data_IF_558967000232
#
_entry.id   IF_558967000232
#
_cell.length_a   1.000
_cell.length_b   1.000
_cell.length_c   1.000
_cell.angle_alpha   90.00
_cell.angle_beta   90.00
_cell.angle_gamma   90.00
#
_symmetry.space_group_name_H-M   'P 1'
#
loop_
_entity.id
_entity.type
_entity.pdbx_description
1 polymer ?
#
# COMPACT_ATOMS: atom_id res chain seq x y z
N UNK A 1 26.30 20.02 -47.60
CA UNK A 1 25.63 20.41 -45.69
C UNK A 1 25.68 22.04 -45.85
N UNK A 2 26.57 23.00 -46.35
CA UNK A 2 25.94 24.37 -46.57
C UNK A 2 24.53 25.22 -47.03
N UNK A 3 24.16 24.11 -47.87
CA UNK A 3 22.54 24.50 -48.31
C UNK A 3 21.58 24.13 -47.28
N UNK A 4 21.76 22.74 -46.58
CA UNK A 4 21.12 22.21 -45.56
C UNK A 4 21.06 23.44 -44.51
N UNK A 5 22.12 24.00 -44.03
CA UNK A 5 22.57 24.86 -42.94
C UNK A 5 21.57 25.83 -43.27
N UNK A 6 21.70 26.70 -45.02
CA UNK A 6 21.43 28.04 -44.85
C UNK A 6 19.63 27.87 -44.77
N UNK A 7 19.19 26.81 -45.12
CA UNK A 7 17.67 26.55 -45.39
C UNK A 7 17.15 26.22 -43.78
N UNK A 8 17.79 25.38 -42.61
CA UNK A 8 17.88 25.27 -41.38
C UNK A 8 17.58 26.99 -40.87
N UNK A 9 18.96 27.73 -41.17
CA UNK A 9 18.95 28.80 -40.50
C UNK A 9 17.84 29.49 -41.30
N UNK A 10 17.08 30.03 -42.49
CA UNK A 10 15.76 30.75 -42.75
C UNK A 10 14.83 30.38 -42.09
N UNK A 11 14.49 28.95 -42.20
CA UNK A 11 13.80 28.33 -41.32
C UNK A 11 13.39 28.88 -39.55
N UNK A 12 14.49 28.79 -38.80
CA UNK A 12 14.53 29.38 -37.71
C UNK A 12 14.14 30.86 -37.66
N UNK A 13 14.41 31.85 -38.72
CA UNK A 13 14.86 33.22 -39.04
C UNK A 13 12.95 33.63 -39.02
N UNK A 14 11.92 32.69 -39.58
CA UNK A 14 10.84 32.98 -39.99
C UNK A 14 9.45 32.53 -38.72
N UNK A 15 10.31 31.63 -38.45
CA UNK A 15 9.73 30.35 -36.74
C UNK A 15 9.00 31.94 -35.86
N UNK A 16 9.38 32.64 -35.73
CA UNK A 16 9.04 33.57 -34.59
C UNK A 16 7.69 34.42 -35.11
N UNK A 17 8.17 34.82 -36.22
CA UNK A 17 6.92 35.62 -36.76
C UNK A 17 5.67 35.00 -37.57
N UNK A 18 5.73 33.69 -37.29
CA UNK A 18 4.70 32.67 -37.52
C UNK A 18 4.01 32.44 -36.31
N UNK A 19 4.70 32.26 -35.21
CA UNK A 19 4.38 32.01 -33.80
C UNK A 19 3.61 33.36 -33.36
N UNK A 20 3.95 34.41 -33.90
CA UNK A 20 3.58 35.70 -33.28
C UNK A 20 2.11 35.83 -34.07
N UNK A 21 1.92 35.55 -35.50
CA UNK A 21 0.70 35.20 -36.04
C UNK A 21 -0.10 34.73 -35.32
N UNK A 22 0.17 33.54 -35.26
CA UNK A 22 -0.89 32.31 -34.13
C UNK A 22 -0.67 32.01 -33.24
N UNK A 23 -0.59 33.59 -32.65
CA UNK A 23 -0.35 33.30 -30.82
C UNK A 23 -1.22 32.75 -30.03
N UNK A 24 -2.18 32.48 -30.39
CA UNK A 24 -3.45 31.87 -29.63
C UNK A 24 -3.86 30.70 -29.92
N UNK A 25 -3.56 30.41 -31.52
CA UNK A 25 -3.52 28.86 -31.54
C UNK A 25 -2.17 27.90 -30.88
N UNK A 26 -1.09 28.87 -31.17
CA UNK A 26 0.54 27.99 -30.32
C UNK A 26 0.40 28.19 -28.60
N UNK A 27 -0.81 28.90 -28.34
CA UNK A 27 -0.82 29.26 -26.89
C UNK A 27 -1.52 27.91 -26.34
N UNK A 28 -2.84 28.03 -27.09
CA UNK A 28 -4.00 26.74 -27.24
C UNK A 28 -3.32 25.53 -26.83
N UNK A 29 -2.82 25.36 -27.97
CA UNK A 29 -1.85 24.02 -28.21
C UNK A 29 -1.02 23.72 -26.82
N UNK A 30 -0.34 24.30 -26.58
CA UNK A 30 0.86 24.86 -25.39
C UNK A 30 -0.10 24.23 -24.11
N UNK A 31 -1.15 25.15 -23.24
CA UNK A 31 -1.69 24.85 -22.70
C UNK A 31 -2.50 23.33 -22.39
N UNK A 32 -3.07 22.72 -23.91
CA UNK A 32 -3.83 21.53 -23.87
C UNK A 32 -2.61 20.38 -23.77
N UNK A 33 -1.44 20.72 -24.44
CA UNK A 33 -0.41 19.68 -24.39
C UNK A 33 -0.04 19.53 -22.82
N UNK A 34 0.43 20.93 -22.05
CA UNK A 34 0.30 20.88 -20.38
C UNK A 34 -0.25 20.49 -19.55
N UNK A 35 -1.91 20.59 -19.68
CA UNK A 35 -2.93 19.72 -18.97
C UNK A 35 -2.65 18.29 -19.33
N UNK A 36 -2.43 17.99 -20.44
CA UNK A 36 -2.61 16.68 -20.92
C UNK A 36 -1.41 15.62 -20.04
N UNK A 37 -0.09 16.66 -20.03
CA UNK A 37 0.94 16.18 -19.10
C UNK A 37 1.09 16.10 -17.82
N UNK A 38 0.08 16.92 -17.25
CA UNK A 38 -0.12 17.14 -15.78
C UNK A 38 -1.12 16.19 -15.50
N UNK A 39 -2.36 15.62 -16.42
CA UNK A 39 -3.25 14.61 -16.06
C UNK A 39 -2.10 13.32 -16.70
N UNK A 40 -1.21 13.02 -17.05
CA UNK A 40 -0.49 11.96 -17.14
C UNK A 40 0.27 11.77 -15.85
N UNK A 41 0.49 13.10 -15.23
CA UNK A 41 1.23 12.42 -13.85
C UNK A 41 0.63 12.32 -13.05
N UNK A 42 -0.82 12.66 -12.83
CA UNK A 42 -1.66 12.45 -11.84
C UNK A 42 -2.26 10.95 -11.86
N UNK A 43 -2.38 10.32 -13.08
CA UNK A 43 -2.51 8.93 -13.88
C UNK A 43 -1.61 8.31 -14.16
N UNK A 44 -0.44 7.82 -13.83
CA UNK A 44 0.36 7.28 -14.82
C UNK A 44 1.74 7.13 -13.62
N UNK A 45 2.17 8.09 -13.18
CA UNK A 45 2.96 8.22 -11.81
C UNK A 45 3.28 7.34 -10.69
N UNK A 46 3.90 6.18 -10.49
CA UNK A 46 4.07 5.63 -9.28
C UNK A 46 5.48 5.82 -9.30
N UNK A 47 5.60 6.40 -7.58
CA UNK A 47 7.06 6.70 -6.71
C UNK A 47 6.96 5.15 -5.71
N UNK A 48 8.40 4.72 -6.28
CA UNK A 48 9.30 3.71 -5.64
C UNK A 48 10.19 4.05 -4.43
N UNK A 49 9.47 4.34 -3.28
CA UNK A 49 10.53 4.93 -2.24
C UNK A 49 11.02 3.56 -1.82
N UNK A 50 11.10 2.56 -1.82
CA UNK A 50 11.79 1.13 -1.27
C UNK A 50 13.38 1.65 -1.32
N UNK A 51 13.99 1.30 -0.13
CA UNK A 51 15.50 1.35 -0.04
C UNK A 51 16.42 0.65 -0.97
N UNK A 52 16.01 -0.34 -1.77
CA UNK A 52 16.32 -1.28 -2.42
C UNK A 52 16.70 -0.55 -4.51
N UNK A 53 15.48 0.09 -4.30
CA UNK A 53 14.99 0.80 -5.73
C UNK A 53 16.57 1.83 -5.87
N UNK A 54 17.43 2.06 -4.98
CA UNK A 54 18.51 2.89 -4.84
C UNK A 54 19.64 2.46 -5.48
N UNK A 55 19.83 1.32 -5.48
CA UNK A 55 20.91 -0.15 -5.80
C UNK A 55 19.80 -0.36 -7.82
N UNK A 56 21.96 -0.64 -8.05
CA UNK A 56 21.39 -1.24 -9.54
C UNK A 56 20.74 -2.79 -9.44
N UNK A 57 20.02 -2.35 -10.48
CA UNK A 57 19.40 -4.01 -10.35
C UNK A 57 19.86 -5.27 -10.52
N UNK A 58 21.36 -5.28 -11.05
CA UNK A 58 22.94 -6.30 -11.83
C UNK A 58 23.64 -5.88 -10.44
N UNK A 59 23.19 -5.73 -9.30
CA UNK A 59 23.90 -5.43 -8.23
C UNK A 59 24.41 -6.35 -7.34
N UNK A 60 25.53 -7.75 -7.55
CA UNK A 60 25.45 -8.80 -6.38
C UNK A 60 25.00 -8.87 -5.51
N UNK A 61 24.75 -7.55 -4.19
CA UNK A 61 23.97 -7.44 -3.19
C UNK A 61 22.73 -7.38 -2.91
N UNK A 62 21.86 -7.10 -4.43
CA UNK A 62 20.50 -6.93 -4.76
C UNK A 62 20.14 -8.90 -4.62
N UNK A 63 20.76 -9.52 -5.74
CA UNK A 63 20.93 -10.86 -6.16
C UNK A 63 20.89 -12.10 -4.46
N UNK A 64 21.65 -11.37 -3.06
CA UNK A 64 22.05 -12.15 -2.41
C UNK A 64 20.80 -11.58 -1.63
N UNK A 65 20.27 -10.57 -1.95
CA UNK A 65 19.47 -10.58 -0.64
C UNK A 65 17.85 -11.24 -1.04
N UNK A 66 18.11 -11.06 -2.72
CA UNK A 66 16.57 -11.43 -3.44
C UNK A 66 16.74 -12.95 -3.15
N UNK A 67 17.94 -14.01 -2.78
CA UNK A 67 18.63 -15.23 -2.49
C UNK A 67 17.88 -15.20 -1.05
N UNK A 68 18.28 -14.42 0.35
CA UNK A 68 17.74 -15.05 1.84
C UNK A 68 16.87 -14.58 1.88
N UNK A 69 15.51 -13.59 0.83
CA UNK A 69 14.12 -13.41 1.11
C UNK A 69 13.45 -14.73 0.38
N UNK A 70 13.91 -15.19 -0.68
CA UNK A 70 13.69 -16.40 -1.39
C UNK A 70 13.90 -17.74 0.10
N UNK A 71 15.09 -17.65 0.92
CA UNK A 71 14.94 -19.04 1.45
C UNK A 71 14.07 -18.91 2.95
N UNK A 72 14.03 -17.66 3.37
CA UNK A 72 13.99 -17.24 4.97
C UNK A 72 12.73 -16.39 5.20
N UNK A 73 12.33 -15.95 4.07
CA UNK A 73 11.37 -15.29 4.00
C UNK A 73 11.87 -13.79 3.54
N UNK A 74 10.65 -13.03 3.06
CA UNK A 74 10.91 -11.54 3.31
C UNK A 74 10.27 -11.06 4.63
N UNK A 75 11.43 -10.12 5.40
CA UNK A 75 10.95 -9.30 6.07
C UNK A 75 10.01 -7.96 5.96
N UNK A 76 9.17 -7.76 4.63
CA UNK A 76 8.54 -7.01 4.48
C UNK A 76 7.08 -7.07 5.06
N UNK A 77 6.50 -6.04 5.94
CA UNK A 77 5.43 -5.96 6.43
C UNK A 77 4.64 -4.76 6.28
N UNK A 78 3.16 -5.38 6.34
CA UNK A 78 1.96 -3.82 6.14
C UNK A 78 1.37 -3.97 7.19
N UNK A 79 1.52 -2.35 7.33
CA UNK A 79 0.65 -2.37 8.77
C UNK A 79 -0.19 -1.88 8.31
N UNK A 80 -1.50 -1.91 8.82
CA UNK A 80 -2.64 -1.35 9.11
C UNK A 80 -3.17 -0.63 10.12
N UNK A 81 -2.84 0.64 9.93
CA UNK A 81 -3.27 0.96 11.53
C UNK A 81 -4.93 1.89 11.16
N UNK A 82 -5.38 1.63 11.53
CA UNK A 82 -6.92 2.67 12.29
C UNK A 82 -7.36 3.27 13.13
N UNK A 83 -8.47 3.79 12.86
CA UNK A 83 -9.55 4.76 14.07
C UNK A 83 -10.72 4.62 14.44
N UNK A 84 -10.87 3.91 15.17
CA UNK A 84 -12.46 3.62 15.88
C UNK A 84 -13.44 4.70 15.59
N UNK A 85 -14.29 4.32 14.85
CA UNK A 85 -15.56 5.31 14.61
C UNK A 85 -15.96 5.99 16.38
N UNK A 86 -16.17 5.39 17.14
CA UNK A 86 -16.57 5.87 18.38
C UNK A 86 -15.04 6.01 19.54
N UNK A 87 -14.20 6.32 18.91
CA UNK A 87 -13.07 6.50 19.54
C UNK A 87 -12.60 5.06 20.59
N UNK A 88 -12.72 4.55 20.27
CA UNK A 88 -12.27 3.07 21.26
C UNK A 88 -12.05 2.03 20.85
N UNK A 89 -10.81 2.02 20.41
CA UNK A 89 -10.56 0.72 20.15
C UNK A 89 -10.62 -0.58 20.52
N UNK A 90 -11.14 -0.30 22.27
CA UNK A 90 -11.36 -1.75 22.92
C UNK A 90 -12.92 -1.64 23.15
N UNK A 91 -13.92 -1.17 22.34
CA UNK A 91 -15.37 -1.34 22.12
C UNK A 91 -15.72 -2.32 21.88
N UNK A 92 -16.62 -3.21 21.75
CA UNK A 92 -16.79 -4.53 21.28
C UNK A 92 -16.79 -4.83 19.83
N UNK A 93 -17.71 -3.40 19.71
CA UNK A 93 -17.93 -3.82 17.88
C UNK A 93 -16.22 -3.37 16.80
N UNK A 94 -15.43 -2.81 17.59
CA UNK A 94 -14.44 -2.70 17.37
C UNK A 94 -13.22 -4.32 17.68
N UNK A 95 -13.51 -4.78 18.41
CA UNK A 95 -12.75 -5.86 18.62
C UNK A 95 -13.35 -6.72 17.87
N UNK A 96 -14.74 -7.02 17.73
CA UNK A 96 -15.36 -8.28 16.78
C UNK A 96 -15.03 -7.52 15.47
N UNK A 97 -14.96 -6.48 14.48
CA UNK A 97 -14.27 -6.09 13.53
C UNK A 97 -12.52 -6.38 13.01
N UNK A 98 -12.15 -6.16 14.18
CA UNK A 98 -10.31 -6.78 14.17
C UNK A 98 -10.35 -7.78 14.16
N UNK A 99 -11.18 -8.98 15.30
CA UNK A 99 -11.34 -10.46 14.96
C UNK A 99 -11.56 -10.90 13.94
N UNK A 100 -12.74 -10.79 13.21
CA UNK A 100 -13.36 -10.99 11.59
C UNK A 100 -12.03 -10.08 10.86
N UNK A 101 -11.44 -9.30 10.50
CA UNK A 101 -10.09 -8.87 9.68
C UNK A 101 -9.41 -9.80 9.84
N UNK A 102 -8.47 -10.24 11.12
CA UNK A 102 -7.74 -11.07 11.32
C UNK A 102 -8.15 -12.39 10.77
N UNK A 103 -9.29 -12.78 11.22
CA UNK A 103 -9.35 -14.45 10.94
C UNK A 103 -9.59 -14.77 9.01
N UNK A 104 -10.25 -13.33 8.30
CA UNK A 104 -10.32 -13.48 6.89
C UNK A 104 -9.28 -13.30 6.45
N UNK A 105 -8.10 -12.48 6.72
CA UNK A 105 -6.45 -11.87 6.07
C UNK A 105 -6.04 -13.74 6.73
N UNK A 106 -6.48 -14.22 7.51
CA UNK A 106 -5.82 -15.80 8.01
C UNK A 106 -5.95 -16.72 7.23
N UNK A 107 -7.35 -17.02 7.38
CA UNK A 107 -8.22 -17.96 6.73
C UNK A 107 -8.69 -17.54 5.04
N UNK A 108 -7.73 -16.78 4.40
CA UNK A 108 -7.97 -16.27 3.08
C UNK A 108 -8.51 -16.80 1.84
N UNK A 109 -8.16 -18.15 1.94
CA UNK A 109 -8.20 -19.29 0.95
C UNK A 109 -10.14 -19.39 1.18
N UNK A 110 -10.59 -19.19 2.35
CA UNK A 110 -12.08 -19.77 2.50
C UNK A 110 -12.66 -18.63 2.10
N UNK A 111 -12.48 -17.11 2.23
CA UNK A 111 -13.26 -15.95 1.71
C UNK A 111 -13.70 -16.83 0.08
N UNK A 112 -15.61 -16.29 0.43
CA UNK A 112 -15.79 -16.42 -1.11
C UNK A 112 -15.66 -15.01 -1.96
N UNK A 113 -14.92 -15.26 -2.72
CA UNK A 113 -14.45 -14.75 -3.87
C UNK A 113 -15.42 -13.45 -4.08
N UNK A 114 -16.93 -14.20 -4.24
CA UNK A 114 -18.29 -13.06 -5.06
C UNK A 114 -18.54 -11.86 -4.04
N UNK A 115 -18.76 -12.15 -3.01
CA UNK A 115 -18.70 -11.14 -1.79
C UNK A 115 -17.80 -10.06 -2.18
N UNK A 116 -17.12 -9.95 -2.88
CA UNK A 116 -15.82 -8.79 -3.35
C UNK A 116 -15.74 -8.13 -4.44
N UNK A 117 -15.62 -6.83 -4.75
CA UNK A 117 -15.42 -6.04 -5.75
C UNK A 117 -14.55 -7.41 -6.93
N UNK A 118 -14.10 -6.66 -8.18
CA UNK A 118 -13.29 -7.44 -8.86
C UNK A 118 -12.13 -6.55 -9.26
N UNK A 119 -12.69 -5.16 -8.47
CA UNK A 119 -11.01 -4.00 -8.82
C UNK A 119 -11.69 -2.91 -7.51
N UNK A 120 -10.57 -2.26 -7.00
CA UNK A 120 -10.55 -1.07 -5.98
C UNK A 120 -9.92 0.15 -6.74
N UNK A 121 -10.21 1.11 -6.50
CA UNK A 121 -9.27 2.09 -7.25
C UNK A 121 -8.81 2.13 -8.56
N UNK A 122 -9.38 1.21 -9.52
CA UNK A 122 -9.37 1.09 -11.00
C UNK A 122 -7.69 -0.14 -10.63
N UNK A 123 -7.12 -1.20 -9.20
CA UNK A 123 -6.68 -2.01 -8.94
C UNK A 123 -7.26 -3.21 -9.28
N UNK A 124 -7.50 -4.14 -10.28
CA UNK A 124 -7.70 -5.25 -10.13
C UNK A 124 -7.42 -5.98 -9.20
N UNK A 125 -8.24 -7.02 -8.31
CA UNK A 125 -7.74 -7.45 -7.26
C UNK A 125 -7.86 -9.17 -7.34
N UNK A 126 -6.15 -9.06 -7.25
CA UNK A 126 -5.72 -10.30 -7.39
C UNK A 126 -5.13 -11.09 -5.94
N UNK A 127 -6.49 -11.95 -5.92
CA UNK A 127 -6.00 -13.05 -4.63
C UNK A 127 -4.92 -13.84 -4.53
N UNK A 128 -4.02 -14.12 -5.54
CA UNK A 128 -2.83 -14.95 -5.30
C UNK A 128 -2.23 -14.17 -4.95
N UNK A 129 -1.89 -13.32 -4.48
CA UNK A 129 -1.02 -12.18 -3.62
C UNK A 129 -1.19 -12.27 -2.20
N UNK A 130 -2.22 -13.11 -1.89
CA UNK A 130 -2.62 -13.32 -0.66
C UNK A 130 -2.00 -14.85 -0.30
N UNK A 131 -1.07 -14.94 -0.95
CA UNK A 131 -0.55 -16.42 -0.71
C UNK A 131 1.10 -16.49 -0.01
N UNK A 132 1.61 -14.57 -0.40
CA UNK A 132 2.82 -14.13 0.32
C UNK A 132 3.04 -13.66 1.78
N UNK A 133 1.27 -13.71 2.15
CA UNK A 133 1.39 -13.59 3.09
C UNK A 133 1.69 -14.40 4.50
N UNK A 134 2.40 -14.67 5.52
CA UNK A 134 3.22 -15.56 6.30
C UNK A 134 2.79 -16.07 7.66
N UNK A 135 1.82 -14.26 7.48
CA UNK A 135 1.69 -14.34 9.56
C UNK A 135 0.84 -13.23 9.59
N UNK A 136 -0.05 -13.18 9.76
CA UNK A 136 -1.21 -11.80 10.13
C UNK A 136 -1.18 -11.83 11.79
N UNK A 137 -1.08 -10.59 11.92
CA UNK A 137 -0.56 -10.57 13.95
C UNK A 137 -1.70 -8.83 14.00
N UNK A 138 -2.55 -8.98 14.85
CA UNK A 138 -3.30 -8.10 15.60
C UNK A 138 -3.45 -7.93 17.16
N UNK A 139 -4.21 -7.15 17.40
CA UNK A 139 -4.60 -6.95 18.88
C UNK A 139 -5.87 -8.71 19.31
N UNK A 140 -6.14 -9.09 18.23
CA UNK A 140 -7.22 -10.29 18.62
C UNK A 140 -6.30 -11.70 18.99
N UNK A 141 -5.25 -11.73 18.01
CA UNK A 141 -4.74 -12.99 17.97
C UNK A 141 -3.08 -12.84 19.30
N UNK A 142 -2.33 -11.65 19.37
CA UNK A 142 -1.65 -10.89 20.19
C UNK A 142 -1.62 -12.17 21.58
N UNK A 143 -0.57 -12.70 22.05
CA UNK A 143 -0.67 -13.36 23.13
C UNK A 143 0.52 -12.16 24.19
N UNK A 144 0.14 -12.96 25.52
CA UNK A 144 1.11 -12.11 26.97
C UNK A 144 1.11 -13.86 27.37
N UNK A 145 2.59 -13.23 28.02
CA UNK A 145 2.75 -14.44 29.07
C UNK A 145 2.89 -13.69 30.29
N UNK A 146 2.47 -14.52 31.57
CA UNK A 146 1.92 -14.11 32.55
C UNK A 146 2.30 -15.19 33.42
N UNK A 147 3.69 -14.83 34.28
CA UNK A 147 4.15 -15.75 35.39
C UNK A 147 3.04 -16.35 36.96
N UNK A 148 2.55 -17.69 36.73
CA UNK A 148 2.07 -17.95 37.62
C UNK A 148 2.39 -18.84 38.74
N UNK A 149 3.21 -18.58 39.70
CA UNK A 149 3.80 -19.17 40.62
C UNK A 149 4.94 -19.76 39.89
N UNK A 150 5.25 -21.24 39.46
CA UNK A 150 6.16 -21.93 39.04
C UNK A 150 6.21 -21.98 37.48
N UNK A 151 4.77 -21.46 36.86
CA UNK A 151 4.16 -21.81 35.69
C UNK A 151 4.46 -20.58 34.94
N UNK A 152 4.82 -20.27 33.46
CA UNK A 152 4.88 -19.35 32.75
C UNK A 152 3.29 -20.06 31.55
N UNK A 153 2.07 -19.05 31.86
CA UNK A 153 0.96 -19.14 31.15
C UNK A 153 1.51 -18.04 29.72
N UNK A 154 0.58 -18.71 28.89
CA UNK A 154 0.56 -18.02 27.85
C UNK A 154 -1.07 -17.81 27.50
N UNK A 155 -1.48 -16.78 27.57
CA UNK A 155 -3.04 -16.47 26.91
C UNK A 155 -2.74 -15.30 25.94
N UNK A 156 -4.01 -15.41 25.25
CA UNK A 156 -4.22 -14.32 24.53
C UNK A 156 -4.96 -12.92 24.94
N UNK A 157 -4.39 -11.62 24.83
CA UNK A 157 -4.41 -10.20 25.09
C UNK A 157 -6.53 -10.33 25.26
N UNK A 158 -6.89 -10.50 23.97
CA UNK A 158 -8.34 -10.91 23.89
C UNK A 158 -8.61 -12.06 23.80
N UNK A 159 -9.48 -12.24 24.31
CA UNK A 159 -10.65 -13.94 24.17
C UNK A 159 -10.83 -14.21 22.62
N UNK A 160 -10.95 -14.91 22.27
CA UNK A 160 -11.76 -15.58 21.03
C UNK A 160 -13.24 -15.19 21.39
N UNK A 161 -13.56 -15.71 22.15
CA UNK A 161 -15.12 -14.82 22.53
C UNK A 161 -15.04 -14.03 23.55
N UNK A 162 -15.73 -12.97 23.34
CA UNK A 162 -15.63 -11.25 23.61
C UNK A 162 -17.35 -12.06 25.15
N UNK A 163 -16.58 -11.62 26.29
CA UNK A 163 -17.35 -11.22 27.51
C UNK A 163 -18.49 -10.54 26.82
N UNK A 164 -20.00 -10.96 27.74
CA UNK A 164 -21.29 -10.01 27.18
C UNK A 164 -21.17 -9.06 28.42
N UNK A 165 -20.08 -8.88 29.70
CA UNK A 165 -20.39 -7.50 30.31
C UNK A 165 -19.19 -6.32 29.92
N UNK A 166 -19.80 -5.61 30.13
CA UNK A 166 -18.95 -4.59 30.10
C UNK A 166 -17.71 -4.49 30.99
N UNK A 167 -18.01 -4.97 32.31
CA UNK A 167 -17.11 -4.98 33.14
C UNK A 167 -15.89 -5.69 33.19
N UNK A 168 -16.23 -6.87 32.58
CA UNK A 168 -15.05 -7.79 31.74
C UNK A 168 -14.06 -7.54 30.57
N UNK A 169 -14.86 -6.77 29.77
CA UNK A 169 -14.45 -5.90 28.83
C UNK A 169 -13.09 -4.66 29.22
N UNK A 170 -13.37 -4.39 30.03
CA UNK A 170 -12.65 -2.96 31.00
C UNK A 170 -11.58 -3.74 31.76
N UNK A 171 -11.52 -5.01 32.35
CA UNK A 171 -11.01 -6.17 32.76
C UNK A 171 -9.73 -5.97 31.74
N UNK A 172 -10.29 -6.28 30.60
CA UNK A 172 -9.26 -6.73 28.94
C UNK A 172 -8.31 -5.17 28.73
N UNK A 173 -9.41 -4.53 28.79
CA UNK A 173 -8.43 -3.28 28.25
C UNK A 173 -7.47 -2.49 29.52
N UNK A 174 -7.98 -2.80 30.71
CA UNK A 174 -6.66 -2.66 32.02
C UNK A 174 -5.35 -3.63 32.03
N UNK A 175 -5.56 -4.31 31.00
CA UNK A 175 -4.25 -5.74 30.82
C UNK A 175 -3.70 -5.10 29.75
N UNK A 176 -3.76 -4.39 28.71
CA UNK A 176 -3.45 -3.92 27.91
C UNK A 176 -2.77 -3.10 27.79
#
# INVERSE_FOLDING_TARGET
>A
MEKFLLSLSDGFAELPNKVLRFKAIVLGLLFALTLFMVYGIFTRTVMDMTTDSFLDESDPAISALNEFRRQFGSDDSVFLVYEAKDGDVFSRESLLAVQALTDDLRYWESLDRSTYPESVDGIVLDWDELKHVRRVQSIANIRFQENQGDTLLSSLLIPSVLPESDEALAAIKARA
#
